data_IF_975845616423
#
_entry.id   IF_975845616423
#
_cell.length_a   1.000
_cell.length_b   1.000
_cell.length_c   1.000
_cell.angle_alpha   90.00
_cell.angle_beta   90.00
_cell.angle_gamma   90.00
#
_symmetry.space_group_name_H-M   'P 1'
#
loop_
_entity.id
_entity.type
_entity.pdbx_description
1 polymer ?
#
# COMPACT_ATOMS: atom_id res chain seq x y z
N UNK A 1 -4.04 4.79 4.88
CA UNK A 1 -3.78 3.39 4.31
C UNK A 1 -2.61 3.33 3.27
N UNK A 2 -2.62 4.55 2.19
CA UNK A 2 -0.98 4.90 1.38
C UNK A 2 0.10 5.14 2.59
N UNK A 3 0.57 4.05 2.32
CA UNK A 3 2.34 4.18 3.22
C UNK A 3 3.27 4.39 1.95
N UNK A 4 2.98 5.17 0.85
CA UNK A 4 3.74 5.49 0.17
C UNK A 4 4.02 5.68 -1.62
N UNK A 5 3.11 4.79 -1.83
CA UNK A 5 2.16 4.58 -3.25
C UNK A 5 2.71 5.94 -4.18
N UNK A 6 2.67 6.76 -3.27
CA UNK A 6 2.53 8.81 -4.26
C UNK A 6 3.95 8.68 -4.45
N UNK A 7 4.63 8.63 -3.35
CA UNK A 7 6.01 9.41 -3.64
C UNK A 7 6.64 9.49 -4.86
N UNK A 8 6.10 8.59 -5.45
CA UNK A 8 6.65 8.31 -6.92
C UNK A 8 6.05 9.41 -8.21
N UNK A 9 5.32 9.47 -8.17
CA UNK A 9 3.59 10.19 -9.11
C UNK A 9 4.20 11.46 -9.10
N UNK A 10 3.85 12.12 -10.66
CA UNK A 10 3.48 13.49 -10.73
C UNK A 10 2.74 14.27 -9.83
N UNK A 11 2.18 13.74 -8.57
CA UNK A 11 1.23 14.86 -7.40
C UNK A 11 1.40 15.43 -6.87
N UNK A 12 1.04 16.40 -6.30
CA UNK A 12 1.34 16.88 -5.09
C UNK A 12 0.89 16.49 -3.83
N UNK A 13 0.35 15.39 -3.99
CA UNK A 13 -0.72 14.46 -2.83
C UNK A 13 0.65 13.75 -2.42
N UNK A 14 1.20 13.68 -1.30
CA UNK A 14 2.31 13.22 -0.93
C UNK A 14 2.82 13.69 0.39
N UNK A 15 3.34 12.59 1.20
CA UNK A 15 4.06 12.84 2.78
C UNK A 15 4.74 12.25 2.83
N UNK A 16 5.99 12.57 1.95
CA UNK A 16 7.42 11.86 1.95
C UNK A 16 8.46 13.33 2.46
N UNK A 17 7.77 14.53 3.20
CA UNK A 17 8.14 15.55 3.69
C UNK A 17 7.71 15.67 5.46
N UNK A 18 8.56 16.84 6.07
CA UNK A 18 8.15 17.08 7.14
C UNK A 18 6.94 17.74 7.15
N UNK A 19 5.90 17.89 7.77
CA UNK A 19 5.90 17.23 9.48
C UNK A 19 5.70 15.70 9.65
N UNK A 20 5.08 14.81 8.40
CA UNK A 20 5.02 13.58 8.49
C UNK A 20 6.33 12.79 8.92
N UNK A 21 5.67 11.49 9.54
CA UNK A 21 6.41 10.43 9.66
C UNK A 21 7.69 10.88 10.93
N UNK A 22 7.19 11.95 11.76
CA UNK A 22 7.88 12.15 13.09
C UNK A 22 7.78 11.34 13.93
N UNK A 23 6.92 10.45 14.29
CA UNK A 23 6.55 9.55 15.34
C UNK A 23 7.14 7.89 14.56
N UNK A 24 6.62 7.73 12.90
CA UNK A 24 7.39 6.78 12.59
C UNK A 24 8.69 6.08 13.02
N UNK A 25 8.81 4.72 13.04
CA UNK A 25 10.00 4.11 13.34
C UNK A 25 11.30 4.86 12.47
N UNK A 26 12.31 5.44 13.26
CA UNK A 26 13.48 6.13 12.39
C UNK A 26 13.18 7.51 12.96
N UNK A 27 11.78 8.15 12.55
CA UNK A 27 11.55 9.79 12.71
C UNK A 27 11.81 10.15 11.44
N UNK A 28 11.42 9.60 10.14
CA UNK A 28 11.55 10.25 8.88
C UNK A 28 9.61 9.71 8.18
N UNK A 29 9.71 10.26 7.05
CA UNK A 29 8.50 10.68 6.57
C UNK A 29 8.84 9.71 5.28
N UNK A 30 7.52 8.67 5.29
CA UNK A 30 7.50 7.50 4.16
C UNK A 30 6.70 7.62 2.84
N UNK A 31 5.96 8.56 3.20
CA UNK A 31 4.34 8.81 2.53
C UNK A 31 3.09 8.52 2.95
N UNK A 32 3.50 8.13 4.42
CA UNK A 32 2.15 7.47 5.43
C UNK A 32 1.48 9.65 5.35
N UNK A 33 0.43 9.70 5.36
CA UNK A 33 -0.36 10.47 5.74
C UNK A 33 -0.83 10.82 7.27
N UNK A 34 0.26 10.98 7.60
CA UNK A 34 0.33 10.84 9.44
C UNK A 34 2.09 10.90 10.04
N UNK A 35 1.72 11.39 10.95
CA UNK A 35 2.83 11.53 11.95
C UNK A 35 3.87 10.30 11.94
N UNK A 36 3.03 9.15 12.18
CA UNK A 36 3.68 7.57 12.40
C UNK A 36 2.58 6.97 11.40
N UNK A 37 2.41 5.56 12.00
CA UNK A 37 1.63 4.48 11.56
C UNK A 37 0.11 4.49 10.76
N UNK A 38 0.04 3.97 9.68
CA UNK A 38 -1.51 4.31 9.51
C UNK A 38 -2.41 3.53 10.01
N UNK A 39 -3.80 2.91 9.90
CA UNK A 39 -4.44 2.20 10.22
C UNK A 39 -4.20 1.01 10.06
N UNK A 40 -3.94 0.58 8.63
CA UNK A 40 -3.55 -0.80 7.71
C UNK A 40 -2.21 -1.10 8.47
N UNK A 41 -1.12 -0.36 8.89
CA UNK A 41 -0.52 -0.70 9.84
C UNK A 41 -0.56 -1.19 11.21
N UNK A 42 -1.22 -0.64 12.03
CA UNK A 42 -2.30 -1.33 13.05
C UNK A 42 -2.94 -2.56 13.05
N UNK A 43 -3.38 -3.14 12.04
CA UNK A 43 -4.17 -3.89 11.82
C UNK A 43 -3.18 -5.43 11.46
N UNK A 44 -1.94 -4.70 10.56
CA UNK A 44 -1.03 -5.61 9.89
C UNK A 44 -0.21 -6.56 11.41
N UNK A 45 -0.06 -5.24 11.77
CA UNK A 45 0.68 -5.75 13.47
C UNK A 45 -0.59 -7.14 14.32
N UNK A 46 -1.71 -6.25 14.20
CA UNK A 46 -2.53 -7.03 15.20
C UNK A 46 -2.66 -8.83 14.38
N UNK A 47 -2.46 -9.09 13.01
CA UNK A 47 -2.59 -10.13 12.44
C UNK A 47 -1.14 -10.76 12.27
N UNK A 48 -0.04 -10.06 13.44
CA UNK A 48 0.94 -10.52 13.31
C UNK A 48 2.36 -10.97 11.96
N UNK A 49 1.55 -9.99 10.94
CA UNK A 49 1.94 -9.81 9.78
C UNK A 49 3.83 -9.01 9.50
N UNK A 50 3.44 -8.06 10.20
CA UNK A 50 4.59 -7.01 10.67
C UNK A 50 4.05 -5.85 11.21
N UNK A 51 4.86 -4.57 12.01
CA UNK A 51 4.75 -3.28 12.65
C UNK A 51 4.19 -2.63 11.31
N UNK A 52 4.61 -2.42 10.25
CA UNK A 52 4.36 -1.94 9.21
C UNK A 52 4.52 -2.54 7.80
N UNK A 53 3.53 -2.46 6.79
CA UNK A 53 3.12 -2.93 5.74
C UNK A 53 3.69 -2.03 4.56
N UNK A 54 4.61 -2.87 3.51
CA UNK A 54 5.32 -1.96 2.88
C UNK A 54 3.93 -1.34 1.74
N UNK A 55 4.54 -0.55 0.70
CA UNK A 55 3.80 0.53 -0.76
C UNK A 55 4.23 -0.71 -1.35
N UNK A 56 3.17 -1.09 -2.38
CA UNK A 56 3.59 -2.20 -3.39
C UNK A 56 4.65 -1.57 -4.62
N UNK A 57 5.03 0.12 -4.79
CA UNK A 57 5.62 0.97 -5.41
C UNK A 57 7.40 1.23 -4.90
N UNK A 58 7.30 0.36 -3.72
CA UNK A 58 8.48 0.61 -2.80
C UNK A 58 9.83 0.02 -3.34
N UNK A 59 10.48 1.20 -3.98
CA UNK A 59 12.23 0.85 -4.43
C UNK A 59 12.48 -0.23 -3.70
N UNK A 60 12.40 -0.48 -2.83
CA UNK A 60 13.08 -1.41 -1.58
C UNK A 60 12.37 -2.52 -0.89
N UNK A 61 11.22 -2.96 -1.98
CA UNK A 61 10.78 -4.44 -1.91
C UNK A 61 11.61 -5.33 -1.83
N UNK A 62 11.49 -6.24 -0.84
CA UNK A 62 11.94 -7.82 -1.32
C UNK A 62 10.78 -8.91 -1.59
N UNK A 63 11.38 -9.68 -2.52
CA UNK A 63 10.22 -10.95 -2.89
C UNK A 63 9.97 -11.30 -1.70
N UNK A 64 10.19 -11.74 -0.82
CA UNK A 64 9.87 -12.00 0.74
C UNK A 64 8.54 -11.06 1.38
N UNK A 65 8.65 -9.78 1.10
CA UNK A 65 8.06 -9.08 1.96
C UNK A 65 6.41 -8.92 0.43
N UNK A 66 6.43 -9.24 -0.19
CA UNK A 66 5.30 -9.85 -0.62
C UNK A 66 4.19 -10.47 0.03
N UNK A 67 4.86 -11.64 0.90
CA UNK A 67 4.27 -13.07 1.32
C UNK A 67 3.99 -12.22 2.85
N UNK A 68 3.84 -11.11 3.44
CA UNK A 68 3.43 -10.46 4.64
C UNK A 68 2.40 -9.32 4.43
N UNK A 69 1.60 -9.05 3.46
CA UNK A 69 0.74 -8.00 3.00
C UNK A 69 1.47 -6.81 2.53
N UNK A 70 0.40 -5.88 2.21
CA UNK A 70 0.75 -5.13 0.82
C UNK A 70 0.21 -4.17 0.67
N UNK A 71 0.11 -2.53 0.34
CA UNK A 71 -0.81 -1.53 0.45
C UNK A 71 -0.92 -1.57 -1.11
N UNK A 72 -1.85 -1.20 -2.16
CA UNK A 72 -2.14 -0.79 -2.98
C UNK A 72 -3.03 0.75 -2.97
N UNK A 73 -3.21 1.32 -1.90
CA UNK A 73 -3.80 2.70 -1.58
C UNK A 73 -2.91 3.95 -2.12
N UNK A 74 -3.60 4.73 -2.49
CA UNK A 74 -3.33 6.14 -2.81
C UNK A 74 -3.56 7.44 -2.04
N UNK A 75 -3.21 8.22 -1.76
CA UNK A 75 -3.62 9.43 -1.08
C UNK A 75 -4.18 10.11 -2.14
N UNK A 76 -5.67 10.68 -1.51
CA UNK A 76 -7.08 11.54 -2.50
C UNK A 76 -7.29 10.99 -3.99
N UNK A 77 -7.47 9.57 -4.12
CA UNK A 77 -8.22 8.66 -4.86
C UNK A 77 -9.53 8.76 -3.98
N UNK A 78 -10.61 8.39 -5.19
CA UNK A 78 -11.46 8.52 -4.87
C UNK A 78 -12.61 7.68 -5.29
N UNK A 79 -13.90 7.20 -4.91
CA UNK A 79 -15.03 6.53 -6.18
C UNK A 79 -14.82 7.06 -7.79
N UNK A 80 -15.02 8.47 -7.94
CA UNK A 80 -15.10 8.23 -9.74
C UNK A 80 -13.66 8.42 -9.99
N UNK A 81 -12.92 8.02 -11.20
CA UNK A 81 -11.70 8.13 -11.86
C UNK A 81 -11.27 9.49 -11.89
N UNK A 82 -12.38 10.35 -12.48
CA UNK A 82 -12.31 11.25 -12.63
C UNK A 82 -11.28 12.22 -11.05
N UNK A 83 -11.70 11.87 -10.30
CA UNK A 83 -10.91 12.18 -8.80
C UNK A 83 -9.58 12.43 -9.17
N UNK A 84 -9.30 10.96 -9.51
CA UNK A 84 -7.68 10.19 -9.78
C UNK A 84 -7.21 10.44 -10.72
N UNK A 85 -7.79 11.17 -11.82
CA UNK A 85 -7.04 11.85 -12.71
C UNK A 85 -6.69 13.48 -12.62
N UNK A 86 -7.34 13.83 -12.04
CA UNK A 86 -7.44 15.46 -11.73
C UNK A 86 -6.27 15.50 -10.93
N UNK A 87 -6.15 14.41 -9.96
CA UNK A 87 -4.94 14.51 -8.67
C UNK A 87 -3.56 14.05 -8.83
N UNK A 88 -3.75 13.14 -10.28
CA UNK A 88 -2.29 12.45 -10.26
C UNK A 88 -2.39 11.41 -9.53
N UNK A 89 -3.35 10.60 -9.13
CA UNK A 89 -3.07 9.90 -8.64
C UNK A 89 -3.60 8.18 -8.88
N UNK A 90 -3.43 7.47 -8.46
CA UNK A 90 -3.69 6.09 -8.77
C UNK A 90 -5.22 5.91 -8.25
N UNK A 91 -6.14 5.30 -9.22
CA UNK A 91 -7.65 5.17 -9.53
C UNK A 91 -7.90 3.89 -8.13
N UNK A 92 -9.14 3.65 -7.86
CA UNK A 92 -9.73 2.49 -7.57
C UNK A 92 -9.25 1.36 -8.37
N UNK A 93 -9.84 1.46 -9.57
CA UNK A 93 -9.34 0.47 -10.52
C UNK A 93 -8.33 0.10 -11.16
N UNK A 94 -7.53 0.78 -10.93
CA UNK A 94 -5.64 0.69 -11.09
C UNK A 94 -5.30 0.09 -10.10
N UNK A 95 -5.56 0.37 -8.86
CA UNK A 95 -5.02 -0.68 -7.10
C UNK A 95 -5.71 -1.74 -7.41
N UNK A 96 -7.00 -2.22 -8.40
CA UNK A 96 -7.53 -3.43 -8.68
C UNK A 96 -6.60 -4.50 -8.90
N UNK A 97 -6.28 -3.32 -10.29
CA UNK A 97 -5.20 -4.26 -11.61
C UNK A 97 -3.90 -4.41 -10.92
N UNK A 98 -3.41 -3.45 -10.07
CA UNK A 98 -2.18 -4.00 -9.18
C UNK A 98 -2.06 -5.20 -8.59
N UNK A 99 -3.34 -5.31 -7.43
CA UNK A 99 -3.83 -6.40 -6.56
C UNK A 99 -3.71 -7.92 -7.66
N UNK A 100 -4.36 -7.45 -8.86
CA UNK A 100 -4.36 -8.95 -9.89
C UNK A 100 -3.03 -9.16 -10.44
N UNK A 101 -2.11 -8.53 -10.63
CA UNK A 101 -0.36 -8.16 -11.04
C UNK A 101 0.49 -9.03 -9.66
N UNK A 102 -0.51 -8.28 -8.71
CA UNK A 102 0.41 -9.13 -7.24
C UNK A 102 0.07 -10.25 -7.49
N UNK A 103 -1.12 -10.41 -7.03
CA UNK A 103 -1.40 -11.87 -7.12
C UNK A 103 -1.06 -13.22 -8.55
N UNK A 104 -0.98 -12.39 -9.59
CA UNK A 104 -0.19 -13.28 -10.69
C UNK A 104 1.27 -13.43 -10.25
N UNK A 105 2.12 -12.27 -9.79
CA UNK A 105 3.60 -12.24 -9.27
C UNK A 105 3.72 -13.52 -8.28
N UNK A 106 3.20 -13.63 -7.23
CA UNK A 106 3.06 -14.70 -6.17
C UNK A 106 2.76 -15.99 -7.02
N UNK A 107 2.09 -16.11 -7.96
CA UNK A 107 1.37 -17.74 -8.67
C UNK A 107 2.77 -17.90 -9.47
N UNK A 108 3.69 -17.08 -9.91
CA UNK A 108 4.62 -17.05 -10.45
C UNK A 108 5.89 -17.40 -9.79
N UNK A 109 5.76 -16.95 -8.67
CA UNK A 109 7.38 -16.75 -7.72
C UNK A 109 7.23 -18.16 -6.96
N UNK A 110 5.62 -18.21 -6.33
CA UNK A 110 5.75 -18.91 -5.10
C UNK A 110 4.59 -20.37 -5.45
N UNK A 111 4.40 -20.62 -6.87
CA UNK A 111 3.48 -21.24 -7.04
C UNK A 111 1.56 -21.45 -6.92
N UNK A 112 0.93 -22.02 -7.31
CA UNK A 112 -0.37 -21.94 -7.45
C UNK A 112 -0.89 -21.86 -6.05
N UNK A 113 -0.27 -22.76 -4.91
CA UNK A 113 -0.41 -23.16 -3.94
C UNK A 113 -0.62 -22.12 -2.65
N UNK A 114 0.57 -21.35 -3.01
CA UNK A 114 0.61 -20.13 -2.15
C UNK A 114 -0.27 -19.06 -2.21
N UNK A 115 -0.40 -18.62 -3.83
CA UNK A 115 -1.23 -17.80 -4.54
C UNK A 115 -2.43 -17.75 -3.74
N UNK A 116 -3.25 -18.87 -4.00
CA UNK A 116 -4.47 -19.38 -3.58
C UNK A 116 -4.60 -19.49 -1.47
N UNK A 117 -3.34 -19.79 -0.96
CA UNK A 117 -3.69 -19.74 0.43
C UNK A 117 -3.90 -18.32 1.02
N UNK A 118 -2.93 -17.45 0.10
CA UNK A 118 -2.98 -15.92 0.52
C UNK A 118 -4.00 -15.40 0.41
N UNK A 119 -4.71 -15.90 -1.04
CA UNK A 119 -5.90 -15.11 -1.30
C UNK A 119 -7.23 -15.60 -0.14
N UNK A 120 -7.73 -16.84 0.09
CA UNK A 120 -8.53 -17.86 1.04
C UNK A 120 -8.18 -17.43 2.43
N UNK A 121 -6.94 -16.57 3.07
CA UNK A 121 -6.57 -16.56 4.24
C UNK A 121 -6.78 -14.82 4.95
N UNK A 122 -6.68 -14.09 3.66
CA UNK A 122 -6.13 -12.36 3.84
C UNK A 122 -7.18 -11.80 3.75
N UNK A 123 -6.94 -10.83 4.30
CA UNK A 123 -7.61 -9.50 5.23
C UNK A 123 -7.90 -8.29 4.21
N UNK A 124 -9.00 -8.12 3.66
CA UNK A 124 -8.91 -6.89 2.31
C UNK A 124 -9.43 -5.57 3.13
N UNK A 125 -8.99 -4.72 3.17
CA UNK A 125 -8.96 -3.22 4.18
C UNK A 125 -9.19 -2.51 2.53
N UNK A 126 -10.68 -1.79 1.93
CA UNK A 126 -10.82 -1.26 1.13
C UNK A 126 -11.15 0.14 1.90
N UNK A 127 -10.99 1.30 1.58
CA UNK A 127 -11.46 2.51 2.05
C UNK A 127 -11.73 3.66 0.95
N UNK A 128 -13.16 4.12 1.07
CA UNK A 128 -14.00 4.67 -0.08
C UNK A 128 -14.01 6.08 0.82
N UNK A 129 -14.00 6.86 -0.33
CA UNK A 129 -14.36 8.10 0.65
C UNK A 129 -14.83 9.42 -0.67
#
# INVERSE_FOLDING_TARGET
>A
MDTGNNNNLPTLLKSNFPPYGKDFPGGFATGRFSDGRVPSDLIAEKLGLGKTLPAYFSPNMKPKDLLKGITFASGGTGYDPLTAKIMSVISLSDQLKYFKEYMSTIKQRYGKSRARYILDRSVFLVLNS
#
